data_IF_154633044053
#
_entry.id   IF_154633044053
#
_cell.length_a   1.000
_cell.length_b   1.000
_cell.length_c   1.000
_cell.angle_alpha   90.00
_cell.angle_beta   90.00
_cell.angle_gamma   90.00
#
_symmetry.space_group_name_H-M   'P 1'
#
loop_
_entity.id
_entity.type
_entity.pdbx_description
1 polymer ?
#
# COMPACT_ATOMS: atom_id res chain seq x y z
N UNK A 1 -5.29 -5.45 -4.12
CA UNK A 1 -6.81 -5.61 -4.58
C UNK A 1 -7.80 -4.95 -5.69
N UNK A 2 -6.85 -3.77 -6.31
CA UNK A 2 -7.78 -3.18 -7.27
C UNK A 2 -7.74 -3.73 -8.77
N UNK A 3 -8.15 -3.81 -9.65
CA UNK A 3 -7.81 -4.60 -10.84
C UNK A 3 -6.89 -3.89 -11.45
N UNK A 4 -6.24 -4.73 -11.93
CA UNK A 4 -5.00 -4.39 -13.14
C UNK A 4 -3.93 -3.70 -12.00
N UNK A 5 -3.81 -3.92 -10.59
CA UNK A 5 -2.80 -3.12 -9.92
C UNK A 5 -2.30 -4.39 -9.57
N UNK A 6 -0.69 -4.07 -9.74
CA UNK A 6 0.51 -5.49 -9.76
C UNK A 6 1.25 -5.03 -8.32
N UNK A 7 1.18 -3.92 -7.39
CA UNK A 7 1.69 -3.37 -6.14
C UNK A 7 1.70 -4.29 -5.50
N UNK A 8 3.07 -4.67 -4.93
CA UNK A 8 3.21 -5.64 -3.75
C UNK A 8 3.01 -5.20 -2.45
N UNK A 9 2.24 -6.10 -1.90
CA UNK A 9 1.84 -5.65 -0.43
C UNK A 9 2.39 -4.98 0.37
N UNK A 10 3.71 -5.41 0.48
CA UNK A 10 4.44 -4.50 1.48
C UNK A 10 4.59 -2.70 1.37
N UNK A 11 3.80 -2.64 -0.06
CA UNK A 11 3.83 -1.21 -0.58
C UNK A 11 2.21 -0.79 -0.37
N UNK A 12 1.53 -1.61 0.07
CA UNK A 12 -0.18 -1.32 0.08
C UNK A 12 -0.14 -0.93 1.77
N UNK A 13 -1.26 0.18 1.64
CA UNK A 13 -2.16 0.19 2.54
C UNK A 13 -3.20 -0.58 3.01
N UNK A 14 -3.57 -0.41 4.08
CA UNK A 14 -4.12 -1.85 4.89
C UNK A 14 -5.91 -0.62 5.02
N UNK A 15 -6.62 -0.87 4.00
CA UNK A 15 -8.00 -0.15 4.31
C UNK A 15 -9.12 -1.09 5.11
N UNK A 16 -9.96 -0.01 5.40
CA UNK A 16 -11.78 -0.55 5.68
C UNK A 16 -12.49 -0.92 4.44
N UNK A 17 -13.33 -2.05 4.91
CA UNK A 17 -14.25 -1.98 3.85
C UNK A 17 -15.07 -1.06 4.18
N UNK A 18 -15.51 -0.92 5.36
CA UNK A 18 -16.36 0.37 5.91
C UNK A 18 -15.32 1.07 6.58
N UNK A 19 -16.11 2.16 6.13
CA UNK A 19 -14.75 3.13 6.77
C UNK A 19 -15.15 3.43 8.58
N UNK A 20 -13.88 3.50 9.14
CA UNK A 20 -13.98 3.52 10.12
C UNK A 20 -14.55 5.36 10.70
N UNK A 21 -15.51 4.79 12.46
CA UNK A 21 -15.75 4.23 13.30
C UNK A 21 -17.00 3.07 12.84
N UNK A 22 -17.39 2.96 11.75
CA UNK A 22 -18.90 2.70 11.52
C UNK A 22 -18.24 0.76 11.18
N UNK A 23 -17.15 0.32 10.43
CA UNK A 23 -16.43 -0.40 10.17
C UNK A 23 -15.81 -1.02 11.76
N UNK A 24 -15.90 -2.28 11.70
CA UNK A 24 -14.98 -3.07 12.70
C UNK A 24 -13.27 -3.82 11.74
N UNK A 25 -12.48 -2.99 12.84
CA UNK A 25 -11.41 -3.91 12.37
C UNK A 25 -11.28 -5.15 12.73
N UNK A 26 -11.64 -6.05 11.97
CA UNK A 26 -11.06 -7.79 11.78
C UNK A 26 -10.41 -7.91 9.94
N UNK A 27 -9.78 -8.94 10.06
CA UNK A 27 -9.18 -9.80 8.61
C UNK A 27 -10.18 -9.57 7.71
N UNK A 28 -11.47 -10.04 7.65
CA UNK A 28 -12.48 -9.96 6.67
C UNK A 28 -13.03 -8.91 6.39
N UNK A 29 -12.81 -7.49 6.90
CA UNK A 29 -13.33 -5.97 7.08
C UNK A 29 -12.15 -5.27 6.50
N UNK A 30 -10.90 -5.75 6.28
CA UNK A 30 -10.07 -5.25 5.56
C UNK A 30 -9.44 -5.59 4.79
N UNK A 31 -8.75 -4.97 3.42
CA UNK A 31 -8.17 -5.35 2.38
C UNK A 31 -7.13 -4.40 2.05
N UNK A 32 -5.90 -4.63 0.82
CA UNK A 32 -4.84 -4.41 0.71
C UNK A 32 -5.09 -3.24 -0.83
N UNK A 33 -4.93 -1.79 -0.47
CA UNK A 33 -4.88 -1.09 -1.21
C UNK A 33 -3.25 -0.14 -1.94
N UNK A 34 -2.81 -0.06 -2.84
CA UNK A 34 -2.20 0.92 -3.31
C UNK A 34 -2.20 2.44 -2.90
N UNK A 35 -1.15 3.02 -2.39
CA UNK A 35 -1.58 4.32 -2.00
C UNK A 35 -2.50 4.79 -2.63
N UNK A 36 -1.80 4.66 -4.18
CA UNK A 36 -2.67 5.39 -4.71
C UNK A 36 -4.60 5.27 -5.25
N UNK A 37 -4.91 3.62 -5.13
CA UNK A 37 -5.76 3.70 -5.07
C UNK A 37 -6.54 4.01 -3.76
N UNK A 38 -6.47 3.50 -2.62
CA UNK A 38 -6.72 4.14 -1.40
C UNK A 38 -7.15 5.67 -1.42
N UNK A 39 -6.27 6.21 -2.28
CA UNK A 39 -6.53 7.73 -2.12
C UNK A 39 -7.75 7.53 -2.95
N UNK A 40 -8.20 7.26 -3.84
CA UNK A 40 -8.94 7.13 -4.88
C UNK A 40 -10.54 6.66 -4.82
N UNK A 41 -10.09 5.73 -3.65
CA UNK A 41 -11.80 4.84 -2.55
C UNK A 41 -11.79 6.09 -2.06
N UNK A 42 -10.37 6.75 -1.34
CA UNK A 42 -11.09 7.47 -0.01
C UNK A 42 -11.96 9.02 -1.14
N UNK A 43 -11.31 9.22 -1.97
CA UNK A 43 -11.62 10.92 -2.86
C UNK A 43 -12.38 11.14 -3.85
N UNK A 44 -12.23 9.55 -4.30
CA UNK A 44 -13.07 10.13 -5.78
C UNK A 44 -14.41 8.72 -5.57
N UNK A 45 -15.38 8.61 -4.61
CA UNK A 45 -16.03 7.55 -4.41
C UNK A 45 -17.63 8.19 -4.54
N UNK A 46 -18.89 7.94 -4.43
CA UNK A 46 -20.10 8.39 -4.89
C UNK A 46 -20.34 7.64 -6.50
N UNK A 47 -21.70 8.33 -6.69
CA UNK A 47 -22.43 8.33 -8.32
C UNK A 47 -21.62 8.74 -8.94
N UNK A 48 -20.29 9.75 -8.65
CA UNK A 48 -19.64 9.80 -10.20
C UNK A 48 -17.91 9.45 -9.80
N UNK A 49 -17.77 8.67 -8.43
CA UNK A 49 -16.67 8.41 -8.54
C UNK A 49 -16.56 6.44 -8.10
N UNK A 50 -15.47 6.13 -8.02
CA UNK A 50 -15.33 4.66 -7.68
C UNK A 50 -16.48 4.12 -6.73
N UNK A 51 -16.84 2.95 -6.39
CA UNK A 51 -17.62 1.96 -5.32
C UNK A 51 -16.86 0.93 -5.24
N UNK A 52 -16.39 0.45 -4.30
CA UNK A 52 -16.42 -1.27 -3.41
C UNK A 52 -16.76 -1.84 -3.27
N UNK A 53 -17.30 -3.08 -3.03
CA UNK A 53 -17.93 -4.06 -2.28
C UNK A 53 -17.38 -5.38 -2.14
N UNK A 54 -17.33 -5.78 -0.84
CA UNK A 54 -16.79 -6.96 -0.44
C UNK A 54 -17.19 -7.56 0.16
N UNK A 55 -17.36 -9.37 -0.57
CA UNK A 55 -18.16 -10.25 -0.05
C UNK A 55 -17.37 -10.85 1.01
N UNK A 56 -17.96 -12.06 2.17
CA UNK A 56 -17.66 -12.20 2.80
C UNK A 56 -16.48 -13.61 2.25
N UNK A 57 -16.36 -13.92 1.43
CA UNK A 57 -15.24 -14.70 0.76
C UNK A 57 -14.03 -13.95 0.91
N UNK A 58 -13.74 -12.82 0.66
CA UNK A 58 -12.90 -11.51 0.33
C UNK A 58 -12.79 -11.35 -1.33
N UNK A 59 -13.85 -11.85 -1.50
CA UNK A 59 -14.31 -10.97 -3.81
C UNK A 59 -14.69 -9.33 -2.97
N UNK A 60 -13.76 -8.71 -4.11
CA UNK A 60 -14.09 -7.55 -4.32
C UNK A 60 -14.53 -7.20 -5.46
N UNK A 61 -16.21 -6.68 -5.66
CA UNK A 61 -16.72 -5.88 -6.96
C UNK A 61 -16.90 -4.43 -6.82
N UNK A 62 -15.89 -4.21 -7.68
CA UNK A 62 -15.39 -2.25 -8.22
C UNK A 62 -16.48 -2.13 -9.20
N UNK A 63 -17.00 -0.94 -9.07
CA UNK A 63 -17.83 -0.01 -9.97
C UNK A 63 -16.77 1.07 -10.46
N UNK A 64 -16.54 1.23 -11.57
CA UNK A 64 -15.69 2.25 -12.16
C UNK A 64 -17.22 3.58 -12.03
N UNK A 65 -16.96 5.21 -12.22
CA UNK A 65 -17.48 5.89 -12.59
C UNK A 65 -18.21 5.72 -14.19
N UNK A 66 -18.02 4.92 -15.03
CA UNK A 66 -18.36 4.30 -16.54
C UNK A 66 -19.69 3.45 -16.34
N UNK A 67 -19.98 3.02 -15.14
CA UNK A 67 -20.52 2.01 -14.79
C UNK A 67 -20.15 0.31 -15.07
N UNK A 68 -19.28 0.33 -15.34
CA UNK A 68 -18.11 -1.34 -15.36
C UNK A 68 -17.80 -1.38 -14.05
N UNK A 69 -18.47 -2.79 -14.56
CA UNK A 69 -17.94 -3.50 -12.73
C UNK A 69 -16.73 -4.40 -13.07
N UNK A 70 -15.60 -4.72 -12.02
CA UNK A 70 -14.96 -5.59 -12.09
C UNK A 70 -14.74 -6.32 -11.33
N UNK A 71 -14.71 -7.54 -11.08
CA UNK A 71 -14.17 -8.51 -9.49
C UNK A 71 -13.20 -9.07 -9.74
N UNK A 72 -12.18 -8.82 -8.55
CA UNK A 72 -10.67 -9.09 -7.77
C UNK A 72 -11.09 -10.24 -6.89
N UNK A 73 -10.62 -11.47 -6.82
CA UNK A 73 -10.48 -12.43 -5.87
C UNK A 73 -9.76 -12.22 -5.21
N UNK A 74 -10.05 -13.21 -3.64
CA UNK A 74 -8.65 -13.42 -2.78
C UNK A 74 -7.65 -14.24 -3.01
N UNK A 75 -6.92 -14.38 -4.02
CA UNK A 75 -6.22 -15.53 -4.64
C UNK A 75 -5.27 -15.98 -3.58
N UNK A 76 -4.91 -15.13 -2.06
CA UNK A 76 -4.25 -16.03 -1.22
C UNK A 76 -5.49 -17.41 -0.55
N UNK A 77 -7.03 -16.76 -0.44
CA UNK A 77 -7.68 -18.33 -0.41
C UNK A 77 -7.38 -19.29 -1.04
N UNK A 78 -6.89 -19.19 -2.68
CA UNK A 78 -6.86 -20.50 -3.03
C UNK A 78 -5.49 -21.36 -2.68
N UNK A 79 -4.52 -20.84 -2.65
CA UNK A 79 -3.68 -21.32 -2.02
C UNK A 79 -3.40 -21.94 -0.43
N UNK A 80 -4.01 -21.04 0.12
CA UNK A 80 -4.35 -21.03 1.80
C UNK A 80 -5.85 -21.00 2.30
N UNK A 81 -6.73 -22.26 2.32
CA UNK A 81 -8.14 -22.12 2.19
C UNK A 81 -8.64 -21.30 3.66
N UNK A 82 -7.75 -21.80 4.66
CA UNK A 82 -7.76 -21.50 5.99
C UNK A 82 -8.39 -19.86 5.77
N UNK A 83 -7.14 -18.79 5.02
CA UNK A 83 -7.37 -17.46 4.99
C UNK A 83 -8.86 -17.12 4.25
N UNK A 84 -9.52 -17.54 3.70
CA UNK A 84 -10.74 -17.43 3.09
C UNK A 84 -11.97 -17.54 4.17
N UNK A 85 -11.47 -18.44 4.94
CA UNK A 85 -12.44 -18.03 5.83
C UNK A 85 -12.83 -17.12 7.22
N UNK A 86 -13.73 -16.67 6.75
CA UNK A 86 -14.35 -15.24 7.42
C UNK A 86 -14.14 -15.29 8.96
N UNK A 87 -14.00 -14.04 9.48
CA UNK A 87 -13.07 -14.21 10.69
C UNK A 87 -14.41 -13.34 11.01
N UNK A 88 -15.18 -12.59 10.71
CA UNK A 88 -16.61 -11.75 11.29
C UNK A 88 -17.32 -11.71 10.22
N UNK A 89 -18.68 -11.39 10.64
CA UNK A 89 -19.58 -11.13 9.64
C UNK A 89 -19.18 -9.51 8.88
N UNK A 90 -19.10 -9.27 7.72
CA UNK A 90 -19.51 -8.13 6.91
C UNK A 90 -20.15 -7.09 7.93
N UNK A 91 -20.42 -5.95 8.28
CA UNK A 91 -21.10 -5.65 8.58
C UNK A 91 -21.92 -4.73 7.48
N UNK A 92 -22.68 -5.36 7.09
CA UNK A 92 -23.68 -4.36 6.02
C UNK A 92 -24.49 -3.75 6.12
N UNK A 93 -24.32 -2.19 7.57
CA UNK A 93 -25.34 -1.73 7.77
C UNK A 93 -25.19 -0.92 6.04
N UNK A 94 -26.42 -1.46 5.86
CA UNK A 94 -27.46 -0.54 5.18
C UNK A 94 -28.00 0.50 6.15
N UNK A 95 -27.31 1.33 6.93
CA UNK A 95 -27.68 2.40 7.66
C UNK A 95 -27.24 3.06 6.69
N UNK A 96 -28.58 4.37 5.91
CA UNK A 96 -28.50 4.62 5.21
C UNK A 96 -27.61 6.83 5.45
N UNK A 97 -26.58 6.31 6.42
CA UNK A 97 -25.84 7.49 6.22
C UNK A 97 -25.08 7.67 4.86
N UNK A 98 -25.48 6.86 3.50
CA UNK A 98 -24.42 7.47 2.79
C UNK A 98 -23.84 8.72 3.17
N UNK A 99 -22.39 8.18 2.92
CA UNK A 99 -21.06 9.60 3.36
C UNK A 99 -22.11 10.70 2.50
N UNK A 100 -22.64 11.78 2.61
CA UNK A 100 -23.02 12.57 1.87
C UNK A 100 -21.75 13.07 1.03
N UNK A 101 -22.02 12.76 0.14
CA UNK A 101 -20.91 13.33 -1.37
C UNK A 101 -20.65 14.42 -1.25
N UNK A 102 -19.79 14.63 -0.46
CA UNK A 102 -19.01 16.42 -1.09
C UNK A 102 -18.74 16.27 -2.09
N UNK A 103 -19.38 17.41 -2.92
CA UNK A 103 -18.68 17.39 -4.09
C UNK A 103 -17.48 17.90 -4.65
N UNK A 104 -16.81 18.38 -3.31
CA UNK A 104 -15.37 18.80 -3.43
C UNK A 104 -14.47 17.98 -2.55
N UNK A 105 -14.71 16.81 -2.52
CA UNK A 105 -14.19 16.50 -1.90
C UNK A 105 -12.72 15.19 -2.58
N UNK A 106 -12.94 15.54 -3.72
CA UNK A 106 -11.62 15.28 -4.92
C UNK A 106 -10.76 16.63 -4.56
N UNK A 107 -10.82 17.76 -4.18
CA UNK A 107 -10.10 18.80 -3.95
C UNK A 107 -9.57 18.70 -2.85
N UNK A 108 -10.16 17.96 -2.10
CA UNK A 108 -9.27 17.63 -0.76
C UNK A 108 -8.40 16.65 -1.06
N UNK A 109 -7.82 15.73 -1.53
CA UNK A 109 -7.09 14.68 -2.02
C UNK A 109 -5.69 15.50 -2.43
N UNK A 110 -4.53 14.74 -1.35
CA UNK A 110 -3.40 15.23 -0.96
C UNK A 110 -2.59 15.19 -2.51
N UNK A 111 -2.39 16.60 -2.96
CA UNK A 111 -1.43 16.50 -3.69
C UNK A 111 0.15 16.06 -3.41
N UNK A 112 0.68 15.76 -4.36
CA UNK A 112 1.90 15.64 -4.63
C UNK A 112 2.75 16.93 -4.61
N UNK A 113 3.95 16.74 -3.68
CA UNK A 113 4.49 17.86 -3.48
C UNK A 113 6.01 18.02 -4.68
N UNK A 114 6.28 16.23 -5.00
CA UNK A 114 7.24 16.52 -5.89
C UNK A 114 6.70 15.08 -7.05
N UNK A 115 7.58 15.41 -8.24
CA UNK A 115 6.97 14.47 -9.21
C UNK A 115 7.72 12.80 -9.02
N UNK A 116 7.23 12.16 -9.43
CA UNK A 116 7.67 10.53 -9.46
C UNK A 116 9.31 10.71 -9.56
N UNK A 117 9.60 11.03 -10.54
CA UNK A 117 11.24 11.37 -11.48
C UNK A 117 12.22 11.94 -9.94
N UNK A 118 11.69 13.09 -9.67
CA UNK A 118 12.28 13.85 -8.47
C UNK A 118 12.62 12.80 -6.76
N UNK A 119 11.05 12.04 -7.00
CA UNK A 119 11.57 11.02 -5.59
C UNK A 119 12.12 9.32 -6.10
N UNK A 120 12.31 9.55 -7.40
CA UNK A 120 13.28 8.26 -7.90
C UNK A 120 14.45 8.84 -7.32
N UNK A 121 15.31 9.71 -8.31
CA UNK A 121 16.44 10.44 -8.08
C UNK A 121 16.71 10.61 -6.28
N UNK A 122 16.13 11.19 -5.52
CA UNK A 122 15.87 11.44 -4.19
C UNK A 122 16.57 9.92 -3.68
N UNK A 123 15.57 8.87 -4.06
CA UNK A 123 15.50 7.59 -3.68
C UNK A 123 17.33 6.83 -4.08
N UNK A 124 17.83 7.16 -5.52
CA UNK A 124 19.03 6.48 -5.60
C UNK A 124 19.79 7.51 -5.38
N UNK A 125 20.04 8.54 -4.78
CA UNK A 125 20.71 9.37 -3.79
C UNK A 125 21.27 8.93 -2.57
N UNK A 126 19.86 8.96 -2.02
CA UNK A 126 20.14 8.41 -0.91
C UNK A 126 21.16 6.94 -0.71
N UNK A 127 20.39 5.82 -1.58
CA UNK A 127 21.03 4.49 -1.65
C UNK A 127 22.60 4.95 -2.05
N UNK A 128 22.73 5.44 -2.47
CA UNK A 128 24.09 5.79 -3.22
C UNK A 128 25.23 6.44 -1.91
N UNK A 129 24.60 7.74 -1.17
CA UNK A 129 25.08 7.92 -0.15
C UNK A 129 25.13 6.67 0.66
N UNK A 130 24.85 5.91 1.13
CA UNK A 130 24.66 5.35 2.06
C UNK A 130 25.59 4.09 2.02
N UNK A 131 25.41 3.46 0.61
CA UNK A 131 26.65 2.81 -0.39
C UNK A 131 28.30 2.99 0.32
N UNK A 132 28.18 4.60 -0.34
CA UNK A 132 29.44 5.55 0.06
C UNK A 132 29.87 5.26 1.83
N UNK A 133 28.72 5.51 2.35
CA UNK A 133 28.98 5.40 3.86
C UNK A 133 29.71 4.17 4.30
N UNK A 134 29.01 3.52 4.13
CA UNK A 134 29.32 1.85 3.90
C UNK A 134 30.57 1.70 3.83
N UNK A 135 31.01 1.58 2.46
CA UNK A 135 32.05 1.51 1.90
C UNK A 135 33.46 1.87 2.13
N UNK A 136 33.18 3.41 2.52
CA UNK A 136 34.47 4.17 3.44
C UNK A 136 34.24 3.57 4.79
N UNK A 137 33.41 2.79 5.55
CA UNK A 137 33.67 2.34 6.91
C UNK A 137 34.24 1.18 6.36
N UNK A 138 34.14 -0.05 5.44
CA UNK A 138 34.99 -0.94 5.30
C UNK A 138 36.03 -0.42 5.03
N UNK A 139 36.70 0.62 4.40
CA UNK A 139 38.25 0.68 4.35
C UNK A 139 38.40 1.11 5.34
N UNK A 140 38.01 2.19 6.25
CA UNK A 140 38.74 2.35 7.56
C UNK A 140 39.31 1.22 8.48
N UNK A 141 38.25 0.43 8.51
CA UNK A 141 38.47 -1.28 8.83
C UNK A 141 39.10 -1.83 8.58
N UNK A 142 39.67 -2.03 7.18
CA UNK A 142 40.78 -2.56 6.37
C UNK A 142 42.21 -1.68 6.61
N UNK A 143 42.12 -0.77 6.32
CA UNK A 143 43.30 0.02 6.92
C UNK A 143 44.01 -0.05 7.75
N UNK A 144 42.92 -0.14 9.06
CA UNK A 144 43.19 -0.42 10.55
C UNK A 144 43.49 -1.46 10.39
N UNK A 145 42.90 -2.72 10.26
CA UNK A 145 44.09 -4.07 10.18
C UNK A 145 45.13 -4.05 9.43
N UNK A 146 45.36 -3.58 8.12
CA UNK A 146 46.72 -3.70 7.84
C UNK A 146 47.40 -2.66 8.76
N UNK A 147 47.33 -1.71 9.38
CA UNK A 147 48.29 -1.02 10.02
C UNK A 147 48.52 -1.65 11.41
N UNK A 148 47.53 -2.75 12.04
CA UNK A 148 47.92 -3.53 12.97
C UNK A 148 48.82 -4.81 12.73
N UNK A 149 48.65 -4.98 11.73
CA UNK A 149 49.39 -6.43 11.42
C UNK A 149 50.30 -6.53 10.48
N UNK A 150 50.49 -5.40 9.96
CA UNK A 150 51.81 -5.03 9.17
C UNK A 150 52.78 -5.10 9.90
N UNK A 151 54.07 -6.52 9.28
CA UNK A 151 55.55 -7.04 9.66
C UNK A 151 56.41 -5.97 8.40
N UNK A 152 57.07 -4.96 8.90
CA UNK A 152 58.25 -4.82 7.62
C UNK A 152 59.32 -6.07 7.29
N UNK A 153 59.81 -5.83 6.36
CA UNK A 153 60.32 -7.32 5.62
C UNK A 153 61.86 -6.95 6.50
N UNK A 154 62.29 -8.25 6.96
CA UNK A 154 63.47 -8.42 7.92
C UNK A 154 64.72 -7.79 7.16
N UNK A 155 65.37 -6.56 6.23
CA UNK A 155 65.99 -6.19 5.94
C UNK A 155 65.90 -4.19 6.00
#
# INVERSE_FOLDING_TARGET
RWPGCDAPVARCDLDHTQPWPVGLTHPSGLKHYCRAHHLIKTFYTGPLGWTDQQRPDGTIMFTAPTGHTYTTEATGGLLFPTLARPTAPLTTTSSGAEPTANPHRGAMMPKRRTTRDQDRRARIDRERRHRLDINAAHERQHQAWLAATYQPPPF
#
